data_IF_002885855461
#
_entry.id   IF_002885855461
#
_cell.length_a   1.000
_cell.length_b   1.000
_cell.length_c   1.000
_cell.angle_alpha   90.00
_cell.angle_beta   90.00
_cell.angle_gamma   90.00
#
_symmetry.space_group_name_H-M   'P 1'
#
loop_
_entity.id
_entity.type
_entity.pdbx_description
1 polymer ?
#
# COMPACT_ATOMS: atom_id res chain seq x y z
N UNK A 1 51.70 6.67 -46.89
CA UNK A 1 51.05 5.80 -45.25
C UNK A 1 50.15 7.16 -44.92
N UNK A 2 48.96 6.88 -44.19
CA UNK A 2 47.98 7.54 -43.85
C UNK A 2 47.65 6.49 -42.35
N UNK A 3 47.71 6.76 -41.30
CA UNK A 3 47.36 6.06 -39.91
C UNK A 3 45.49 6.83 -39.72
N UNK A 4 44.68 5.62 -39.73
CA UNK A 4 43.40 6.03 -39.72
C UNK A 4 43.40 5.63 -37.96
N UNK A 5 43.30 6.65 -37.09
CA UNK A 5 42.92 6.71 -35.91
C UNK A 5 41.52 5.83 -35.18
N UNK A 6 41.42 5.20 -34.61
CA UNK A 6 40.27 4.54 -34.03
C UNK A 6 39.60 5.20 -32.97
N UNK A 7 38.64 5.55 -32.74
CA UNK A 7 37.68 6.73 -32.26
C UNK A 7 37.18 5.52 -31.58
N UNK A 8 37.57 5.83 -30.29
CA UNK A 8 36.84 4.50 -29.23
C UNK A 8 35.71 5.66 -28.89
N UNK A 9 34.37 5.29 -29.05
CA UNK A 9 33.68 5.61 -28.16
C UNK A 9 32.85 4.96 -27.13
N UNK A 10 32.94 5.66 -26.19
CA UNK A 10 32.93 5.33 -24.82
C UNK A 10 31.46 5.19 -24.62
N UNK A 11 30.15 4.66 -24.23
CA UNK A 11 29.33 4.17 -24.18
C UNK A 11 28.61 4.20 -22.63
N UNK A 12 28.45 5.63 -22.37
CA UNK A 12 28.01 6.19 -21.23
C UNK A 12 26.43 5.51 -21.36
N UNK A 13 26.43 3.91 -20.26
CA UNK A 13 25.28 3.61 -20.11
C UNK A 13 24.88 4.38 -18.66
N UNK A 14 24.14 5.66 -18.99
CA UNK A 14 23.37 5.61 -18.12
C UNK A 14 22.19 4.83 -17.69
N UNK A 15 22.12 4.31 -16.30
CA UNK A 15 21.78 3.63 -15.28
C UNK A 15 20.23 4.55 -15.19
N UNK A 16 19.36 4.46 -15.66
CA UNK A 16 17.40 4.99 -15.55
C UNK A 16 17.58 4.57 -13.86
N UNK A 17 17.82 4.85 -13.15
CA UNK A 17 17.16 4.66 -11.24
C UNK A 17 15.70 5.17 -11.74
N UNK A 18 14.68 4.47 -11.96
CA UNK A 18 13.55 4.54 -11.79
C UNK A 18 13.25 4.77 -10.24
N UNK A 19 12.68 6.32 -9.69
CA UNK A 19 12.01 6.46 -8.54
C UNK A 19 11.33 5.01 -7.88
N UNK A 20 12.20 4.43 -6.70
CA UNK A 20 11.66 3.40 -6.16
C UNK A 20 10.27 3.76 -6.14
N UNK A 21 9.00 3.04 -6.41
CA UNK A 21 7.98 3.78 -6.87
C UNK A 21 7.74 3.71 -5.16
N UNK A 22 6.33 4.18 -4.85
CA UNK A 22 5.34 3.87 -3.27
C UNK A 22 5.31 2.29 -3.29
N UNK A 23 5.97 1.88 -1.98
CA UNK A 23 5.78 0.28 -1.72
C UNK A 23 5.12 -0.14 -0.48
N UNK A 24 4.60 0.77 -0.08
CA UNK A 24 3.57 0.35 0.62
C UNK A 24 2.15 1.07 0.58
N UNK A 25 1.38 0.98 1.23
CA UNK A 25 -0.23 1.27 1.19
C UNK A 25 -0.50 1.38 3.15
N UNK A 26 -1.19 3.10 3.46
CA UNK A 26 -1.34 3.77 4.41
C UNK A 26 -2.83 3.80 4.69
N UNK A 27 -3.85 3.13 5.31
CA UNK A 27 -5.28 3.46 5.55
C UNK A 27 -5.36 4.49 7.18
N UNK A 28 -5.40 5.18 6.70
CA UNK A 28 -5.80 6.77 8.33
C UNK A 28 -7.13 6.82 8.17
N UNK A 29 -7.82 5.82 8.84
CA UNK A 29 -9.43 6.76 8.63
C UNK A 29 -9.39 8.19 9.62
N UNK A 30 -10.31 8.77 9.68
CA UNK A 30 -10.64 10.14 9.92
C UNK A 30 -12.07 10.65 10.33
N UNK A 31 -12.46 10.90 11.44
CA UNK A 31 -13.22 11.23 11.83
C UNK A 31 -14.07 10.21 12.02
N UNK A 32 -15.61 10.51 11.79
CA UNK A 32 -16.69 8.89 11.27
C UNK A 32 -16.82 8.20 9.92
N UNK A 33 -16.10 8.94 9.28
CA UNK A 33 -16.65 8.32 8.02
C UNK A 33 -15.38 8.87 6.75
N UNK A 34 -13.84 9.53 7.12
CA UNK A 34 -13.13 10.25 6.12
C UNK A 34 -12.24 9.11 6.17
N UNK A 35 -11.97 9.06 4.97
CA UNK A 35 -10.38 8.01 4.92
C UNK A 35 -9.26 8.87 4.47
N UNK A 36 -8.51 9.14 4.99
CA UNK A 36 -7.07 9.07 4.27
C UNK A 36 -6.21 7.89 3.79
N UNK A 37 -5.76 8.09 2.20
CA UNK A 37 -4.86 6.89 1.77
C UNK A 37 -3.50 7.74 1.94
N UNK A 38 -2.77 7.06 1.96
CA UNK A 38 -1.10 7.49 1.82
C UNK A 38 -0.16 6.30 1.38
N UNK A 39 0.51 6.16 -0.04
CA UNK A 39 1.54 5.70 -0.72
C UNK A 39 2.97 5.78 0.13
N UNK A 40 3.66 4.56 0.38
CA UNK A 40 4.82 4.36 1.00
C UNK A 40 4.73 4.50 2.50
N UNK A 41 5.78 4.74 3.16
CA UNK A 41 5.87 3.94 4.26
C UNK A 41 5.93 5.63 5.38
N UNK A 42 5.48 5.30 6.79
CA UNK A 42 5.45 7.37 7.71
C UNK A 42 6.76 7.18 7.81
N UNK A 43 7.05 8.86 7.30
CA UNK A 43 7.92 9.28 6.65
C UNK A 43 8.56 9.85 5.20
N UNK A 44 8.23 8.58 4.63
CA UNK A 44 9.05 8.81 3.35
C UNK A 44 7.39 8.30 2.36
N UNK A 45 6.87 9.40 2.05
CA UNK A 45 5.46 8.90 1.33
C UNK A 45 5.71 9.27 0.21
N UNK A 46 5.13 8.90 -0.77
CA UNK A 46 5.16 9.22 -2.63
C UNK A 46 4.28 9.08 -3.04
N UNK A 47 4.38 9.65 -4.28
CA UNK A 47 3.15 10.28 -5.27
C UNK A 47 2.03 8.83 -5.57
N UNK A 48 0.71 9.04 -5.47
CA UNK A 48 -0.04 7.83 -5.33
C UNK A 48 0.07 7.51 -7.20
N UNK A 49 0.51 5.84 -6.64
CA UNK A 49 0.38 4.64 -8.02
C UNK A 49 -0.67 3.90 -7.77
N UNK A 50 -1.83 4.49 -8.11
CA UNK A 50 -3.23 4.13 -8.44
C UNK A 50 -3.69 2.57 -9.17
N UNK A 51 -2.93 2.57 -10.00
CA UNK A 51 -2.49 1.26 -11.00
C UNK A 51 -2.20 -0.04 -9.87
N UNK A 52 -1.21 -0.02 -9.04
CA UNK A 52 -1.16 -0.59 -8.12
C UNK A 52 -1.99 -0.78 -7.12
N UNK A 53 -2.94 -0.77 -6.87
CA UNK A 53 -4.09 -0.68 -6.04
C UNK A 53 -5.11 -1.53 -5.87
N UNK A 54 -5.04 -2.78 -5.46
CA UNK A 54 -5.51 -4.16 -6.05
C UNK A 54 -6.72 -4.13 -5.61
N UNK A 55 -7.49 -3.97 -4.54
CA UNK A 55 -8.11 -3.93 -3.76
C UNK A 55 -8.31 -2.66 -2.96
N UNK A 56 -9.57 -2.19 -2.71
CA UNK A 56 -9.85 -1.43 -1.52
C UNK A 56 -11.05 -1.56 -1.46
N UNK A 57 -11.70 -1.76 0.07
CA UNK A 57 -13.10 -2.61 0.28
C UNK A 57 -13.53 -2.06 1.95
N UNK A 58 -14.47 -1.35 1.67
CA UNK A 58 -15.12 -1.36 3.22
C UNK A 58 -16.41 -1.71 3.85
N UNK A 59 -16.04 -2.12 5.18
CA UNK A 59 -16.70 -2.91 5.88
C UNK A 59 -17.74 -2.26 6.65
N UNK A 60 -19.06 -2.52 7.19
CA UNK A 60 -19.84 -1.73 7.85
C UNK A 60 -20.34 -2.95 9.05
N UNK A 61 -21.18 -2.35 9.71
CA UNK A 61 -21.71 -3.42 10.73
C UNK A 61 -22.82 -4.54 10.42
N UNK A 62 -23.38 -4.61 9.77
CA UNK A 62 -24.78 -5.04 9.04
C UNK A 62 -24.04 -5.47 7.63
N UNK A 63 -23.16 -5.08 7.08
CA UNK A 63 -22.82 -5.79 5.79
C UNK A 63 -22.21 -6.80 5.48
N UNK A 64 -22.89 -8.09 5.28
CA UNK A 64 -22.08 -9.35 4.80
C UNK A 64 -21.10 -9.27 3.86
N UNK A 65 -20.83 -8.36 2.92
CA UNK A 65 -20.39 -8.21 1.97
C UNK A 65 -19.45 -6.70 2.16
N UNK A 66 -18.65 -6.73 1.29
CA UNK A 66 -17.13 -5.73 1.42
C UNK A 66 -18.19 -4.82 0.52
N UNK A 67 -17.92 -3.59 0.44
CA UNK A 67 -18.19 -2.67 -0.73
C UNK A 67 -16.74 -2.13 -1.19
N UNK A 68 -16.77 -2.61 -2.18
CA UNK A 68 -15.23 -2.19 -3.33
C UNK A 68 -15.54 -0.48 -3.41
N UNK A 69 -14.00 0.25 -3.18
CA UNK A 69 -14.36 1.75 -3.43
C UNK A 69 -13.29 1.47 -4.25
N UNK A 70 -12.61 1.09 -5.00
CA UNK A 70 -11.30 1.12 -5.64
C UNK A 70 -11.75 2.02 -6.98
N UNK A 71 -13.17 2.44 -7.34
CA UNK A 71 -13.58 3.75 -7.92
C UNK A 71 -13.88 5.15 -7.59
N UNK A 72 -13.25 4.99 -6.21
CA UNK A 72 -13.31 6.37 -5.67
C UNK A 72 -12.86 7.27 -6.01
N UNK A 73 -13.48 8.53 -5.80
CA UNK A 73 -12.91 9.89 -6.67
C UNK A 73 -12.67 10.77 -5.62
N UNK A 74 -11.32 10.84 -5.10
CA UNK A 74 -10.88 11.34 -4.29
C UNK A 74 -11.61 12.52 -3.72
N UNK A 75 -12.30 13.47 -2.97
CA UNK A 75 -13.10 14.66 -2.14
C UNK A 75 -11.44 15.86 -2.22
N UNK A 76 -10.23 15.14 -2.02
CA UNK A 76 -9.32 15.56 -1.83
C UNK A 76 -7.97 14.84 -2.25
N UNK A 77 -6.75 15.58 -3.01
CA UNK A 77 -5.76 15.17 -3.28
C UNK A 77 -4.20 15.95 -3.07
N UNK A 78 -3.58 15.04 -2.67
CA UNK A 78 -2.45 16.15 -2.31
C UNK A 78 -0.93 15.33 -3.34
N UNK A 79 0.25 15.55 -3.36
CA UNK A 79 1.22 14.91 -3.80
C UNK A 79 0.91 13.47 -3.85
N UNK A 80 1.27 13.23 -1.91
CA UNK A 80 1.34 12.00 -1.51
C UNK A 80 0.48 11.16 -0.75
N UNK A 81 -0.68 11.90 -0.78
CA UNK A 81 -2.11 11.52 0.06
C UNK A 81 -3.53 11.56 -0.66
N UNK A 82 -4.54 10.84 -0.64
CA UNK A 82 -6.15 10.94 -0.92
C UNK A 82 -6.59 11.19 0.13
N UNK A 83 -7.30 11.89 -0.10
CA UNK A 83 -8.88 11.78 1.13
C UNK A 83 -10.35 11.67 0.38
N UNK A 84 -10.93 11.04 1.16
CA UNK A 84 -12.33 10.62 0.61
C UNK A 84 -13.06 10.68 2.18
N UNK A 85 -14.73 10.99 1.79
CA UNK A 85 -15.96 10.79 3.02
C UNK A 85 -16.47 9.12 2.15
N UNK A 86 -15.87 8.46 2.89
CA UNK A 86 -16.60 7.06 2.29
C UNK A 86 -18.17 6.66 2.81
N UNK A 87 -18.51 7.66 3.75
CA UNK A 87 -19.73 7.22 4.00
C UNK A 87 -21.14 7.34 3.36
N UNK A 88 -20.86 8.19 2.65
CA UNK A 88 -21.81 8.25 0.75
C UNK A 88 -21.87 7.06 0.56
N UNK A 89 -20.43 6.38 0.24
CA UNK A 89 -20.34 5.60 -0.68
C UNK A 89 -20.79 3.71 -0.29
N UNK A 90 -21.37 3.72 1.20
CA UNK A 90 -21.55 2.63 1.64
C UNK A 90 -23.28 2.99 2.46
N UNK A 91 -23.99 3.77 1.62
CA UNK A 91 -25.45 3.86 1.62
C UNK A 91 -26.20 4.72 3.33
N UNK A 92 -24.90 5.25 3.73
CA UNK A 92 -25.20 6.29 4.94
C UNK A 92 -24.54 5.24 6.12
N UNK A 93 -24.74 4.10 5.92
CA UNK A 93 -23.37 3.51 7.76
C UNK A 93 -22.21 4.30 7.66
N UNK A 94 -22.12 4.14 9.18
CA UNK A 94 -20.84 4.06 9.20
C UNK A 94 -19.99 3.03 8.95
N UNK A 95 -18.84 3.18 8.17
CA UNK A 95 -17.71 2.46 8.03
C UNK A 95 -17.20 1.98 9.42
N UNK A 96 -17.00 0.78 9.47
CA UNK A 96 -16.00 -0.36 10.81
C UNK A 96 -14.80 0.08 10.55
N UNK A 97 -14.40 -0.84 9.13
CA UNK A 97 -12.94 -0.97 8.67
C UNK A 97 -13.17 -0.83 7.29
N UNK A 98 -11.77 -0.23 6.81
CA UNK A 98 -11.42 -0.58 5.33
C UNK A 98 -10.04 -1.17 5.37
N UNK A 99 -10.53 -1.96 4.02
CA UNK A 99 -9.02 -2.83 4.03
C UNK A 99 -8.40 -2.51 2.77
N UNK A 100 -6.80 -2.74 2.39
CA UNK A 100 -6.33 -2.38 0.98
C UNK A 100 -5.56 -3.50 1.06
N UNK A 101 -5.50 -3.58 -0.86
CA UNK A 101 -4.39 -4.73 -1.28
C UNK A 101 -3.62 -3.68 -2.18
N UNK A 102 -2.20 -3.57 -2.14
CA UNK A 102 -1.36 -2.89 -2.83
C UNK A 102 -0.46 -3.51 -3.43
N UNK A 103 -0.57 -4.01 -4.54
CA UNK A 103 1.20 -4.54 -5.56
C UNK A 103 2.27 -3.68 -5.75
N UNK A 104 3.33 -4.20 -4.52
CA UNK A 104 4.33 -3.68 -4.84
C UNK A 104 4.90 -4.10 -5.73
N UNK A 105 4.91 -4.97 -6.84
CA UNK A 105 5.60 -5.42 -7.58
C UNK A 105 6.25 -6.67 -7.55
N UNK A 106 7.38 -7.22 -9.02
CA UNK A 106 8.09 -7.95 -8.73
C UNK A 106 9.51 -7.93 -8.45
N UNK A 107 10.50 -8.29 -7.26
CA UNK A 107 11.58 -7.57 -6.64
C UNK A 107 12.65 -8.88 -6.93
N UNK A 108 13.89 -8.78 -7.65
CA UNK A 108 15.03 -9.31 -7.36
C UNK A 108 16.25 -9.13 -6.98
N UNK A 109 16.91 -9.74 -5.76
CA UNK A 109 17.92 -9.95 -5.30
C UNK A 109 19.16 -10.03 -6.66
N UNK A 110 20.19 -9.36 -6.24
CA UNK A 110 21.22 -9.77 -7.44
C UNK A 110 22.54 -10.25 -6.23
N UNK A 111 22.52 -9.29 -5.26
CA UNK A 111 23.39 -9.35 -3.63
C UNK A 111 22.63 -9.17 -2.30
N UNK A 112 23.50 -9.41 -1.86
CA UNK A 112 22.66 -9.07 -0.45
C UNK A 112 22.00 -7.01 -0.46
N UNK A 113 21.25 -7.12 0.47
CA UNK A 113 20.69 -5.77 0.52
C UNK A 113 20.31 -5.14 -0.96
N UNK A 114 20.69 -5.73 -2.11
CA UNK A 114 20.21 -4.98 -3.42
C UNK A 114 19.66 -5.83 -4.45
N UNK A 115 18.33 -5.03 -4.39
CA UNK A 115 16.93 -5.30 -4.87
C UNK A 115 16.63 -4.05 -6.31
N UNK A 116 15.75 -4.80 -6.81
CA UNK A 116 15.63 -4.47 -7.97
C UNK A 116 13.85 -4.49 -8.32
N UNK A 117 13.22 -3.89 -8.52
CA UNK A 117 11.68 -4.01 -9.07
C UNK A 117 11.84 -4.30 -10.44
N UNK A 118 11.87 -5.64 -10.94
CA UNK A 118 12.30 -5.99 -12.32
C UNK A 118 11.67 -7.35 -12.41
N UNK A 119 11.50 -7.89 -13.71
CA UNK A 119 11.64 -9.36 -13.89
C UNK A 119 12.68 -10.29 -14.12
N UNK A 120 13.06 -11.40 -14.28
CA UNK A 120 14.42 -12.67 -14.17
C UNK A 120 14.26 -11.86 -15.95
N UNK A 121 13.24 -12.25 -16.36
CA UNK A 121 13.72 -11.90 -18.12
C UNK A 121 14.43 -10.34 -18.40
N UNK A 122 13.90 -9.38 -17.51
CA UNK A 122 15.39 -8.41 -17.71
C UNK A 122 16.47 -8.44 -16.87
N UNK A 123 16.83 -9.27 -15.69
CA UNK A 123 17.66 -9.23 -14.73
C UNK A 123 17.79 -10.78 -14.63
N UNK A 124 18.33 -11.30 -15.69
CA UNK A 124 18.89 -13.09 -15.52
C UNK A 124 19.69 -13.57 -14.61
N UNK A 125 20.45 -12.61 -13.92
CA UNK A 125 21.57 -12.81 -12.97
C UNK A 125 20.79 -12.83 -11.36
N UNK A 126 19.68 -12.76 -11.31
CA UNK A 126 19.21 -12.59 -9.79
C UNK A 126 18.66 -13.86 -9.43
N UNK A 127 19.58 -14.04 -7.95
CA UNK A 127 19.53 -15.21 -7.17
C UNK A 127 18.12 -15.39 -6.21
N UNK A 128 17.65 -14.14 -5.87
CA UNK A 128 16.29 -14.68 -4.91
C UNK A 128 15.45 -13.40 -5.57
N UNK A 129 14.15 -13.92 -5.73
CA UNK A 129 13.30 -13.37 -6.41
C UNK A 129 11.81 -13.45 -5.92
N UNK A 130 11.24 -12.53 -6.06
CA UNK A 130 9.31 -12.40 -5.21
C UNK A 130 8.83 -11.37 -5.72
N UNK A 131 7.46 -11.75 -5.85
CA UNK A 131 5.98 -10.75 -5.93
C UNK A 131 5.97 -10.74 -4.64
N UNK A 132 5.44 -9.35 -4.54
CA UNK A 132 5.35 -9.00 -2.88
C UNK A 132 3.53 -8.06 -2.73
N UNK A 133 2.73 -8.85 -2.07
CA UNK A 133 1.48 -7.86 -1.88
C UNK A 133 1.38 -7.56 -0.73
N UNK A 134 1.05 -6.12 -0.32
CA UNK A 134 1.08 -5.46 0.54
C UNK A 134 -0.40 -5.25 0.90
N UNK A 135 -1.05 -5.58 2.42
CA UNK A 135 -1.87 -5.23 2.71
C UNK A 135 -2.02 -4.36 4.14
N UNK A 136 -3.06 -3.70 4.35
CA UNK A 136 -3.91 -2.51 5.09
C UNK A 136 -4.86 -2.43 5.79
N UNK A 137 -4.99 -2.40 6.66
CA UNK A 137 -6.45 -2.11 7.70
C UNK A 137 -6.48 -0.65 8.18
N UNK A 138 -7.34 -0.22 7.67
CA UNK A 138 -8.03 1.14 8.53
C UNK A 138 -8.96 0.85 9.30
N UNK A 139 -9.01 1.46 10.92
CA UNK A 139 -10.45 0.79 11.99
C UNK A 139 -10.87 2.18 12.23
N UNK A 140 -12.21 2.17 12.39
CA UNK A 140 -12.83 3.59 12.19
C UNK A 140 -13.57 3.38 13.66
N UNK A 141 -13.38 4.48 14.44
CA UNK A 141 -13.75 4.65 15.77
C UNK A 141 -15.00 3.91 16.27
N UNK A 142 -15.78 3.70 15.33
CA UNK A 142 -17.78 2.71 15.86
C UNK A 142 -17.07 1.24 15.42
N UNK A 143 -16.16 0.65 15.05
CA UNK A 143 -15.67 -0.73 15.39
C UNK A 143 -16.12 -1.51 16.64
N UNK A 144 -15.61 -0.88 17.61
CA UNK A 144 -16.37 -1.44 19.16
C UNK A 144 -15.58 -2.84 19.17
N UNK A 145 -16.69 -2.92 20.56
CA UNK A 145 -16.44 -4.76 20.57
C UNK A 145 -17.32 -5.69 19.25
N UNK A 146 -17.88 -5.09 18.04
CA UNK A 146 -18.80 -5.39 17.27
C UNK A 146 -18.03 -6.31 16.42
N UNK A 147 -16.87 -6.00 15.42
CA UNK A 147 -16.23 -6.45 14.31
C UNK A 147 -15.45 -7.63 14.85
N UNK A 148 -16.31 -9.52 14.85
CA UNK A 148 -16.05 -9.84 14.58
C UNK A 148 -15.60 -11.37 13.62
N UNK A 149 -14.90 -10.80 12.35
CA UNK A 149 -15.24 -11.51 11.22
C UNK A 149 -13.73 -11.42 10.56
N UNK A 150 -13.74 -12.19 10.19
CA UNK A 150 -12.09 -12.49 8.93
C UNK A 150 -12.45 -11.71 7.54
N UNK A 151 -11.90 -10.98 7.13
CA UNK A 151 -12.03 -10.22 5.92
C UNK A 151 -11.04 -10.92 4.85
N UNK A 152 -10.57 -11.95 5.06
CA UNK A 152 -9.90 -12.48 3.76
C UNK A 152 -8.51 -12.74 3.23
N UNK A 153 -7.39 -11.44 4.48
CA UNK A 153 -5.87 -11.55 4.26
C UNK A 153 -5.20 -12.84 4.31
N UNK A 154 -4.96 -13.11 3.70
CA UNK A 154 -3.68 -14.51 3.87
C UNK A 154 -3.36 -14.33 5.26
N UNK A 155 -3.08 -13.66 6.09
CA UNK A 155 -3.14 -13.68 7.62
C UNK A 155 -3.89 -12.00 8.30
N UNK A 156 -4.68 -12.56 9.30
CA UNK A 156 -5.23 -11.28 9.75
C UNK A 156 -5.13 -11.22 11.04
N UNK A 157 -4.96 -9.97 11.20
CA UNK A 157 -5.27 -9.89 12.94
C UNK A 157 -6.70 -8.87 13.17
N UNK A 158 -7.87 -9.70 13.90
CA UNK A 158 -8.86 -9.61 14.87
C UNK A 158 -8.75 -8.83 15.40
N UNK A 159 -9.08 -7.56 16.14
CA UNK A 159 -9.03 -6.62 17.42
C UNK A 159 -10.14 -7.14 18.07
N UNK A 160 -10.03 -8.11 19.37
CA UNK A 160 -11.29 -8.48 19.58
C UNK A 160 -11.54 -7.33 21.15
N UNK A 161 -10.35 -6.35 21.00
CA UNK A 161 -11.33 -4.72 21.77
C UNK A 161 -10.21 -4.25 21.46
N UNK A 162 -10.67 -2.88 20.29
CA UNK A 162 -9.81 -1.50 20.92
C UNK A 162 -10.44 -1.39 22.30
N UNK A 163 -8.91 -0.83 23.18
CA UNK A 163 -8.96 -0.13 24.01
C UNK A 163 -8.55 1.27 23.72
N UNK A 164 -9.56 2.00 24.09
CA UNK A 164 -9.20 3.52 23.61
C UNK A 164 -7.84 4.30 24.02
N UNK A 165 -7.95 4.07 25.21
CA UNK A 165 -6.51 4.16 26.14
C UNK A 165 -5.16 3.84 25.78
N UNK A 166 -4.42 4.00 24.08
CA UNK A 166 -2.84 3.69 24.33
C UNK A 166 -1.80 4.24 25.03
N UNK A 167 -2.51 4.93 26.04
CA UNK A 167 -1.76 5.31 26.98
C UNK A 167 -1.46 4.67 28.02
N UNK A 168 -1.85 3.19 28.47
CA UNK A 168 -1.73 2.16 29.36
C UNK A 168 -1.50 0.55 28.90
N UNK A 169 -0.53 0.57 27.73
CA UNK A 169 0.55 -0.20 27.65
C UNK A 169 1.07 -1.01 28.97
N UNK A 170 0.45 -0.95 29.94
CA UNK A 170 1.70 -1.66 31.08
C UNK A 170 2.38 -2.86 30.18
N UNK A 171 3.80 -3.62 30.18
CA UNK A 171 4.56 -4.08 29.95
C UNK A 171 3.80 -5.41 30.39
N UNK A 172 2.86 -6.06 28.89
CA UNK A 172 2.67 -7.58 29.37
C UNK A 172 3.80 -8.09 29.91
N UNK A 173 3.27 -9.24 30.88
CA UNK A 173 4.57 -10.34 31.48
C UNK A 173 5.33 -11.49 30.51
#
# INVERSE_FOLDING_TARGET
MKTIGLLGITLFIMGVTSPVGAHDLVLLPTGKDGLLIRFGHPGEYEPADLPRLVKLDAYTEDADKAISLLELKPAKMGLDWLEERIGQLIDGEPPMMVTGQYDNGYWISVKPEKYFNTSRAILPEGKDAGHYLKFAKGLFPAIGEKFNRVVGQQLEIIPKTIHSNLSQAKSLP
#
